data_IF_607580925954
#
_entry.id   IF_607580925954
#
_cell.length_a   1.000
_cell.length_b   1.000
_cell.length_c   1.000
_cell.angle_alpha   90.00
_cell.angle_beta   90.00
_cell.angle_gamma   90.00
#
_symmetry.space_group_name_H-M   'P 1'
#
loop_
_entity.id
_entity.type
_entity.pdbx_description
1 polymer ?
#
# COMPACT_ATOMS: atom_id res chain seq x y z
N UNK A 1 11.93 38.75 -0.49
CA UNK A 1 12.03 38.37 1.35
C UNK A 1 11.08 37.08 1.38
N UNK A 2 11.03 35.95 1.78
CA UNK A 2 10.96 34.74 1.89
C UNK A 2 9.85 34.71 3.27
N UNK A 3 8.19 34.84 3.03
CA UNK A 3 8.05 34.71 4.47
C UNK A 3 8.17 33.02 4.93
N UNK A 4 9.35 32.99 6.15
CA UNK A 4 9.50 31.36 6.58
C UNK A 4 7.85 30.89 6.68
N UNK A 5 7.01 30.20 6.37
CA UNK A 5 6.29 29.12 6.39
C UNK A 5 6.42 28.85 8.56
N UNK A 6 5.34 29.46 8.90
CA UNK A 6 5.50 29.21 10.37
C UNK A 6 4.61 28.03 10.20
N UNK A 7 5.04 26.89 10.97
CA UNK A 7 4.84 25.52 11.24
C UNK A 7 5.28 25.28 12.86
N UNK A 8 3.92 24.65 13.30
CA UNK A 8 3.71 24.74 14.83
C UNK A 8 4.11 23.03 15.04
N UNK A 9 4.68 22.32 15.70
CA UNK A 9 4.88 21.24 16.25
C UNK A 9 4.56 20.73 18.03
N UNK A 10 3.57 19.36 18.11
CA UNK A 10 3.62 18.97 19.22
C UNK A 10 4.86 18.21 19.69
N UNK A 11 5.34 19.12 20.85
CA UNK A 11 6.51 18.51 21.43
C UNK A 11 6.35 18.00 23.29
N UNK A 12 7.01 17.51 24.06
CA UNK A 12 6.46 16.61 24.94
C UNK A 12 7.45 18.39 25.87
N UNK A 13 6.51 18.75 26.71
CA UNK A 13 7.05 19.22 28.12
C UNK A 13 7.98 19.03 29.00
N UNK A 14 9.33 19.29 28.66
CA UNK A 14 10.16 18.91 29.96
C UNK A 14 10.02 20.59 30.90
N UNK A 15 10.44 19.68 32.72
CA UNK A 15 9.99 20.60 33.15
C UNK A 15 11.15 21.46 33.55
N UNK A 16 12.17 21.58 33.20
CA UNK A 16 13.62 22.22 33.55
C UNK A 16 13.90 23.54 32.80
N UNK A 17 13.02 23.65 31.49
CA UNK A 17 12.69 24.14 30.74
C UNK A 17 14.17 24.11 29.65
N UNK A 18 13.98 22.83 29.16
CA UNK A 18 14.90 22.17 28.27
C UNK A 18 14.64 22.35 26.92
N UNK A 19 15.10 21.64 25.91
CA UNK A 19 14.64 21.60 24.68
C UNK A 19 13.83 20.76 24.55
N UNK A 20 12.59 21.22 24.23
CA UNK A 20 11.09 20.01 23.88
C UNK A 20 11.11 19.18 23.28
N UNK A 21 11.59 17.64 23.00
CA UNK A 21 11.46 16.98 21.94
C UNK A 21 10.43 16.94 21.37
N UNK A 22 10.64 16.55 19.84
CA UNK A 22 8.85 16.43 19.27
C UNK A 22 8.60 15.10 19.88
N UNK A 23 6.84 15.35 19.38
CA UNK A 23 6.20 13.85 19.86
C UNK A 23 6.02 13.06 18.66
N UNK A 24 6.04 12.18 18.59
CA UNK A 24 6.17 11.08 17.89
C UNK A 24 5.54 9.78 18.87
N UNK A 25 4.25 9.68 17.95
CA UNK A 25 3.15 8.73 18.17
C UNK A 25 3.42 7.44 17.61
N UNK A 26 3.28 6.36 17.79
CA UNK A 26 3.41 4.86 17.71
C UNK A 26 2.17 4.11 17.61
N UNK A 27 1.72 3.83 16.21
CA UNK A 27 1.02 3.10 15.77
C UNK A 27 1.04 1.69 14.88
N UNK A 28 0.57 0.53 15.87
CA UNK A 28 0.47 -0.54 14.97
C UNK A 28 -1.29 -0.92 14.39
N UNK A 29 -0.97 -1.08 13.03
CA UNK A 29 -1.79 -2.02 12.90
C UNK A 29 -1.40 -2.75 11.14
N UNK A 30 -2.64 -3.21 10.47
CA UNK A 30 -2.41 -4.28 8.99
C UNK A 30 -2.98 -2.92 8.18
N UNK A 31 -1.85 -3.12 7.06
CA UNK A 31 -1.85 -1.62 5.59
C UNK A 31 -3.17 -2.34 5.26
N UNK A 32 -4.16 -1.37 5.16
CA UNK A 32 -5.39 -1.49 4.14
C UNK A 32 -5.31 -1.09 2.55
N UNK A 33 -4.56 0.52 2.76
CA UNK A 33 -3.95 0.83 1.63
C UNK A 33 -2.40 1.42 1.21
N UNK A 34 -1.61 1.21 0.44
CA UNK A 34 -0.60 1.19 0.07
C UNK A 34 -0.45 2.35 -0.95
N UNK A 35 -0.21 3.52 -1.07
CA UNK A 35 0.63 4.79 -1.71
C UNK A 35 1.59 5.22 -1.49
N UNK A 36 2.32 4.06 -0.90
CA UNK A 36 3.91 4.58 -1.23
C UNK A 36 4.65 4.32 -2.32
N UNK A 37 5.67 5.37 -2.90
CA UNK A 37 6.01 5.10 -4.03
C UNK A 37 7.12 4.51 -4.45
N UNK A 38 7.31 3.95 -5.60
CA UNK A 38 8.74 2.71 -5.96
C UNK A 38 9.64 3.79 -6.18
N UNK A 39 10.92 3.26 -5.71
CA UNK A 39 12.07 4.01 -5.22
C UNK A 39 12.35 4.11 -7.11
N UNK A 40 12.29 3.34 -7.89
CA UNK A 40 12.27 3.57 -9.54
C UNK A 40 12.02 5.06 -9.61
N UNK A 41 11.15 5.83 -8.69
CA UNK A 41 10.46 6.70 -8.94
C UNK A 41 11.33 8.15 -9.02
N UNK A 42 12.87 8.13 -9.01
CA UNK A 42 13.60 8.76 -8.93
C UNK A 42 14.10 9.14 -10.16
N UNK A 43 13.63 8.49 -11.54
CA UNK A 43 13.72 9.11 -12.71
C UNK A 43 12.36 10.27 -13.05
N UNK A 44 11.68 10.47 -11.78
CA UNK A 44 10.98 11.80 -11.80
C UNK A 44 11.75 13.00 -11.28
N UNK A 45 12.69 13.70 -12.23
CA UNK A 45 13.56 15.01 -11.89
C UNK A 45 12.82 15.73 -10.62
N UNK A 46 14.33 15.64 -9.84
CA UNK A 46 14.16 16.05 -8.50
C UNK A 46 13.20 17.08 -8.16
N UNK A 47 13.38 18.12 -8.92
CA UNK A 47 12.04 19.19 -8.93
C UNK A 47 10.52 19.18 -8.94
N UNK A 48 10.20 18.25 -9.86
CA UNK A 48 9.26 17.17 -9.81
C UNK A 48 8.61 16.58 -8.57
N UNK A 49 9.71 15.63 -7.87
CA UNK A 49 9.43 14.65 -7.17
C UNK A 49 9.14 15.55 -5.60
N UNK A 50 9.46 16.68 -5.71
CA UNK A 50 9.10 17.17 -4.69
C UNK A 50 7.63 18.06 -4.14
N UNK A 51 6.89 17.80 -5.29
CA UNK A 51 5.24 17.90 -5.02
C UNK A 51 4.68 16.69 -4.85
N UNK A 52 5.08 15.49 -5.04
CA UNK A 52 4.57 14.30 -4.40
C UNK A 52 4.55 13.67 -3.16
N UNK A 53 3.27 13.48 -3.01
CA UNK A 53 3.01 12.45 -1.51
C UNK A 53 2.83 11.42 -1.45
N UNK A 54 3.30 10.99 -0.56
CA UNK A 54 3.05 9.27 -0.35
C UNK A 54 2.15 9.17 0.86
N UNK A 55 1.19 8.45 0.68
CA UNK A 55 0.14 7.74 1.81
C UNK A 55 0.23 6.04 2.03
N UNK A 56 0.03 5.92 3.76
CA UNK A 56 -0.32 4.90 3.94
C UNK A 56 -1.88 4.59 4.68
N UNK A 57 -2.29 3.59 4.47
CA UNK A 57 -3.86 3.52 5.86
C UNK A 57 -3.27 2.12 6.50
N UNK A 58 -3.60 1.71 7.51
CA UNK A 58 -3.61 0.79 8.19
C UNK A 58 -5.24 0.66 9.33
N UNK A 59 -5.26 -0.24 9.36
CA UNK A 59 -6.58 -0.89 10.37
C UNK A 59 -5.73 -1.06 11.80
N UNK A 60 -6.51 -1.20 13.00
CA UNK A 60 -6.54 -1.76 14.46
C UNK A 60 -6.73 -3.14 14.03
N UNK A 61 -7.65 -3.11 12.94
CA UNK A 61 -8.37 -4.99 13.34
C UNK A 61 -9.46 -4.73 14.69
N UNK A 62 -9.83 -3.91 14.90
CA UNK A 62 -10.53 -3.84 16.46
C UNK A 62 -10.08 -4.15 17.81
N UNK A 63 -8.42 -3.75 17.26
CA UNK A 63 -7.72 -4.00 18.78
C UNK A 63 -7.86 -2.46 19.80
N UNK A 64 -7.91 -3.01 20.89
CA UNK A 64 -8.73 -2.12 22.21
C UNK A 64 -8.15 -0.41 21.93
N UNK A 65 -6.49 -1.44 21.81
CA UNK A 65 -5.08 0.34 22.20
C UNK A 65 -5.30 0.91 20.67
N UNK A 66 -5.57 0.34 19.24
CA UNK A 66 -5.66 1.33 18.48
C UNK A 66 -7.24 1.66 18.60
N UNK A 67 -8.27 1.82 18.58
CA UNK A 67 -9.30 2.12 19.02
C UNK A 67 -9.11 3.49 20.00
N UNK A 68 -8.21 2.97 20.92
CA UNK A 68 -8.32 4.22 21.54
C UNK A 68 -7.37 5.57 21.30
N UNK A 69 -6.25 4.77 20.87
CA UNK A 69 -5.50 5.67 19.74
C UNK A 69 -6.20 6.91 18.54
N UNK A 70 -7.05 5.88 18.42
CA UNK A 70 -7.78 6.99 17.20
C UNK A 70 -9.20 8.06 18.02
N UNK A 71 -9.50 7.44 18.99
CA UNK A 71 -10.17 8.00 19.74
C UNK A 71 -9.36 9.48 20.65
N UNK A 72 -8.29 9.59 20.81
CA UNK A 72 -6.92 10.10 21.23
C UNK A 72 -7.17 11.66 19.93
N UNK A 73 -7.27 11.14 19.16
CA UNK A 73 -6.71 12.06 17.46
C UNK A 73 -7.71 13.20 17.78
N UNK A 74 -8.81 13.53 17.84
CA UNK A 74 -9.53 14.92 17.84
C UNK A 74 -9.23 15.46 19.35
N UNK A 75 -8.89 14.88 20.51
CA UNK A 75 -8.32 15.46 21.30
C UNK A 75 -7.16 16.40 21.05
N UNK A 76 -6.35 15.66 20.64
CA UNK A 76 -4.95 16.38 19.69
C UNK A 76 -5.45 17.72 18.98
N UNK A 77 -6.22 17.32 17.76
CA UNK A 77 -7.13 18.42 17.40
C UNK A 77 -7.20 19.82 18.14
N UNK A 78 -7.86 19.40 18.98
CA UNK A 78 -8.59 20.22 20.19
C UNK A 78 -7.94 20.99 20.82
N UNK A 79 -6.60 20.40 21.48
CA UNK A 79 -5.40 21.07 22.32
C UNK A 79 -4.22 22.16 21.42
N UNK A 80 -4.23 21.85 19.82
CA UNK A 80 -4.01 22.90 18.98
C UNK A 80 -4.80 24.13 18.28
N UNK A 81 -6.04 23.85 18.82
CA UNK A 81 -6.78 24.81 18.41
C UNK A 81 -7.23 25.28 19.83
N UNK A 82 -7.10 24.89 20.76
CA UNK A 82 -6.98 26.11 22.20
C UNK A 82 -5.67 27.17 22.20
N UNK A 83 -4.13 26.33 21.84
CA UNK A 83 -3.00 27.12 21.60
C UNK A 83 -3.10 28.27 20.68
N UNK A 84 -3.42 28.08 19.65
CA UNK A 84 -3.21 28.95 18.49
C UNK A 84 -4.30 30.07 18.59
N UNK A 85 -5.00 30.11 19.28
CA UNK A 85 -6.15 30.92 19.76
C UNK A 85 -5.99 32.57 18.68
N UNK A 86 -6.66 33.08 17.77
CA UNK A 86 -7.13 33.97 16.56
C UNK A 86 -7.20 33.57 15.04
N UNK A 87 -6.89 32.45 14.97
CA UNK A 87 -7.22 31.58 13.25
C UNK A 87 -8.49 30.84 13.19
N UNK A 88 -9.05 30.81 12.10
CA UNK A 88 -10.32 29.92 11.87
C UNK A 88 -9.83 29.04 11.38
N UNK A 89 -9.48 27.52 12.31
CA UNK A 89 -9.34 26.52 12.20
C UNK A 89 -10.15 26.02 10.82
N UNK A 90 -9.31 25.17 10.29
CA UNK A 90 -10.11 23.99 9.47
C UNK A 90 -9.04 22.55 10.19
N UNK A 91 -10.02 21.63 10.68
CA UNK A 91 -9.20 20.81 11.35
C UNK A 91 -8.70 19.82 9.77
N UNK A 92 -7.94 20.07 9.57
CA UNK A 92 -7.58 18.79 8.43
C UNK A 92 -6.96 17.59 9.06
N UNK A 93 -6.98 17.53 10.55
CA UNK A 93 -7.09 16.30 11.49
C UNK A 93 -8.96 16.16 11.25
N UNK A 94 -9.72 16.43 10.52
CA UNK A 94 -10.78 15.17 9.96
C UNK A 94 -9.50 13.85 9.87
N UNK A 95 -9.58 13.17 10.57
CA UNK A 95 -9.03 11.91 10.21
C UNK A 95 -9.99 11.72 8.90
N UNK A 96 -9.03 10.94 8.03
CA UNK A 96 -9.48 10.13 6.81
C UNK A 96 -10.41 9.25 7.53
N UNK A 97 -10.84 9.13 8.31
CA UNK A 97 -11.60 7.96 8.93
C UNK A 97 -12.66 7.84 7.96
N UNK A 98 -12.22 6.93 6.84
CA UNK A 98 -13.46 6.09 5.57
C UNK A 98 -14.24 5.25 6.55
N UNK A 99 -15.62 5.35 7.23
CA UNK A 99 -16.35 5.07 7.58
C UNK A 99 -16.16 3.76 8.12
N UNK A 100 -14.62 3.82 8.81
CA UNK A 100 -13.99 2.49 9.09
C UNK A 100 -12.91 3.02 9.97
N UNK A 101 -12.54 1.62 11.26
CA UNK A 101 -11.90 2.47 11.78
C UNK A 101 -9.81 1.85 11.86
N UNK A 102 -9.59 3.23 10.86
CA UNK A 102 -8.55 3.59 9.88
C UNK A 102 -7.72 4.73 10.27
N UNK A 103 -6.28 4.40 9.84
CA UNK A 103 -5.66 5.64 10.39
C UNK A 103 -4.83 6.16 9.56
N UNK A 104 -4.93 7.09 8.31
CA UNK A 104 -3.89 7.70 7.05
C UNK A 104 -3.03 8.30 7.77
N UNK A 105 -2.01 8.48 7.51
CA UNK A 105 -0.90 9.27 7.42
C UNK A 105 -0.04 9.45 5.99
N UNK A 106 0.25 10.40 5.78
CA UNK A 106 0.98 10.86 4.83
C UNK A 106 2.28 11.77 5.12
N UNK A 107 3.34 12.05 4.07
CA UNK A 107 4.55 12.59 3.49
C UNK A 107 4.87 12.89 2.72
N UNK A 108 5.68 13.63 2.58
CA UNK A 108 6.59 14.22 0.92
C UNK A 108 7.11 13.27 1.08
N UNK A 109 7.24 12.96 -0.71
CA UNK A 109 8.61 11.80 -0.98
C UNK A 109 9.90 11.94 -0.33
N UNK A 110 10.16 10.69 -0.06
CA UNK A 110 11.88 10.73 0.66
C UNK A 110 11.98 11.20 2.31
N UNK A 111 10.65 11.41 2.86
CA UNK A 111 11.06 12.09 4.14
C UNK A 111 10.89 10.98 5.16
N UNK A 112 10.19 10.16 4.93
CA UNK A 112 9.55 9.19 5.32
C UNK A 112 11.15 7.70 5.87
N UNK A 113 11.26 7.17 6.67
CA UNK A 113 12.39 6.16 6.95
C UNK A 113 11.38 4.74 6.88
N UNK A 114 12.30 3.53 6.43
CA UNK A 114 11.75 2.39 6.20
C UNK A 114 12.75 1.44 6.82
N UNK A 115 11.64 0.56 7.68
CA UNK A 115 12.38 -0.50 8.46
C UNK A 115 11.36 -1.74 8.53
N UNK A 116 12.38 -2.83 8.29
CA UNK A 116 11.91 -4.35 8.39
C UNK A 116 12.40 -4.91 9.84
N UNK A 117 11.48 -5.21 10.43
CA UNK A 117 11.77 -5.98 11.76
C UNK A 117 12.60 -7.58 11.49
N UNK A 118 13.76 -7.97 12.22
CA UNK A 118 15.06 -8.76 11.78
C UNK A 118 14.80 -9.60 13.44
N UNK A 119 14.30 -10.98 13.13
CA UNK A 119 14.48 -12.01 14.47
C UNK A 119 15.46 -13.06 14.00
N UNK A 120 16.31 -12.53 15.39
CA UNK A 120 17.81 -13.90 15.50
C UNK A 120 17.06 -15.21 16.20
N UNK A 121 17.10 -16.13 15.10
CA UNK A 121 16.64 -17.41 15.58
C UNK A 121 17.68 -17.45 16.53
N UNK A 122 16.70 -17.96 18.01
CA UNK A 122 17.40 -18.44 19.22
C UNK A 122 17.87 -17.58 19.98
N UNK A 123 17.57 -16.14 19.90
CA UNK A 123 17.69 -14.74 20.86
C UNK A 123 16.13 -14.11 20.51
N UNK A 124 16.11 -14.06 22.05
CA UNK A 124 14.72 -12.83 22.20
C UNK A 124 15.22 -11.05 21.55
N UNK A 125 16.31 -11.06 20.91
CA UNK A 125 16.18 -9.39 21.13
C UNK A 125 15.95 -9.07 19.11
N UNK A 126 15.05 -8.25 18.98
CA UNK A 126 14.98 -7.89 17.83
C UNK A 126 16.02 -6.73 17.15
N UNK A 127 16.05 -6.90 16.01
CA UNK A 127 16.98 -6.17 15.34
C UNK A 127 15.81 -5.16 14.40
N UNK A 128 16.66 -4.24 13.37
CA UNK A 128 15.56 -3.29 12.65
C UNK A 128 16.98 -2.79 11.40
N UNK A 129 16.28 -3.60 10.37
CA UNK A 129 16.86 -2.98 9.20
C UNK A 129 16.49 -2.41 7.89
N UNK A 130 17.28 -1.08 7.63
CA UNK A 130 16.61 -0.43 6.36
C UNK A 130 15.93 -0.98 5.53
N UNK A 131 14.63 -0.48 5.05
CA UNK A 131 14.14 -0.89 3.59
C UNK A 131 13.66 0.14 2.96
N UNK A 132 13.13 -0.79 1.81
CA UNK A 132 12.28 0.25 0.53
C UNK A 132 11.10 0.09 0.71
N UNK A 133 10.48 1.40 0.25
CA UNK A 133 8.92 1.48 0.44
C UNK A 133 8.33 0.31 -0.72
N UNK A 134 8.85 0.16 -1.46
CA UNK A 134 8.11 -1.85 -1.99
C UNK A 134 7.99 -3.15 -1.11
N UNK A 135 8.72 -2.93 -0.46
CA UNK A 135 8.89 -3.90 0.46
C UNK A 135 7.18 -4.45 1.71
N UNK A 136 6.31 -3.30 1.77
CA UNK A 136 5.19 -3.00 2.29
C UNK A 136 4.10 -3.40 1.25
N UNK A 137 3.01 -4.11 1.76
CA UNK A 137 1.75 -4.64 1.10
C UNK A 137 0.29 -4.58 1.69
N UNK A 138 -0.50 -4.29 1.27
CA UNK A 138 -1.96 -4.51 1.78
C UNK A 138 -1.56 -5.73 2.17
N UNK A 139 -2.03 -6.12 3.68
CA UNK A 139 -2.01 -7.04 4.97
C UNK A 139 -0.86 -7.45 5.31
N UNK A 140 0.16 -6.57 5.20
CA UNK A 140 1.23 -6.58 6.23
C UNK A 140 0.88 -5.65 7.60
N UNK A 141 1.70 -6.37 8.64
CA UNK A 141 1.30 -5.84 9.86
C UNK A 141 2.61 -4.81 10.38
N UNK A 142 2.56 -3.77 10.25
CA UNK A 142 3.32 -2.43 10.44
C UNK A 142 3.31 -1.89 11.99
N UNK A 143 4.22 -0.94 12.14
CA UNK A 143 4.46 -0.32 12.99
C UNK A 143 4.70 1.14 12.24
N UNK A 144 3.51 2.36 12.38
CA UNK A 144 3.98 3.91 12.16
C UNK A 144 4.18 4.71 13.19
N UNK A 145 5.64 5.49 12.96
CA UNK A 145 5.70 6.43 13.84
C UNK A 145 5.51 7.89 13.08
N UNK A 146 4.65 8.63 13.73
CA UNK A 146 3.69 10.06 13.72
C UNK A 146 4.17 11.11 14.27
N UNK A 147 3.94 12.20 13.75
CA UNK A 147 4.04 13.52 14.48
C UNK A 147 2.96 14.44 14.22
N UNK A 148 3.14 15.34 15.04
CA UNK A 148 1.56 16.13 14.92
C UNK A 148 1.89 17.62 14.68
N UNK A 149 1.87 18.02 13.12
CA UNK A 149 1.96 19.34 13.00
C UNK A 149 0.73 20.23 12.13
N UNK A 150 0.82 21.51 12.75
CA UNK A 150 0.26 22.32 12.29
C UNK A 150 0.74 23.47 11.89
N UNK A 151 0.11 23.45 10.31
CA UNK A 151 0.55 24.24 9.39
C UNK A 151 -0.27 25.43 8.85
N UNK A 152 0.37 27.04 8.97
CA UNK A 152 -0.63 28.00 8.72
C UNK A 152 -1.10 27.95 7.23
N UNK A 153 -1.88 27.95 6.97
CA UNK A 153 -2.49 28.03 5.76
C UNK A 153 -3.21 29.43 5.04
N UNK A 154 -3.88 29.63 3.91
CA UNK A 154 -4.31 31.36 3.80
C UNK A 154 -5.58 31.71 4.46
N UNK A 155 -5.47 32.82 4.66
CA UNK A 155 -6.48 33.53 5.70
C UNK A 155 -6.91 33.53 6.91
N UNK A 156 -5.76 33.42 7.61
CA UNK A 156 -5.67 33.24 8.72
C UNK A 156 -6.17 31.69 9.29
N UNK A 157 -6.19 30.86 8.70
CA UNK A 157 -6.43 29.26 8.71
C UNK A 157 -5.20 28.64 9.01
N UNK A 158 -5.73 27.26 10.31
CA UNK A 158 -4.34 26.54 10.66
C UNK A 158 -5.16 24.97 10.19
N UNK A 159 -4.19 24.26 9.29
CA UNK A 159 -4.59 23.36 9.42
C UNK A 159 -3.56 22.21 9.96
N UNK A 160 -4.02 21.41 10.86
CA UNK A 160 -3.70 20.55 11.45
C UNK A 160 -3.27 19.20 10.49
N UNK A 161 -1.99 18.29 10.45
CA UNK A 161 -1.76 17.67 9.62
C UNK A 161 -0.89 16.26 10.57
N UNK A 162 -1.24 15.19 10.45
CA UNK A 162 0.00 14.14 10.58
C UNK A 162 1.21 13.88 9.60
N UNK A 163 2.27 13.99 10.12
CA UNK A 163 3.67 13.74 9.36
C UNK A 163 4.05 12.51 9.55
N UNK A 164 4.12 11.27 8.44
CA UNK A 164 4.24 10.33 8.41
C UNK A 164 6.39 9.97 8.77
N UNK A 165 6.80 9.63 9.75
CA UNK A 165 8.18 9.44 9.86
C UNK A 165 9.29 8.13 9.55
N UNK A 166 8.34 7.37 10.39
CA UNK A 166 8.57 6.19 9.83
C UNK A 166 7.90 5.16 9.44
N UNK A 167 8.04 3.54 9.04
CA UNK A 167 7.26 3.03 9.06
C UNK A 167 8.48 1.51 8.98
N UNK A 168 7.78 0.52 9.87
CA UNK A 168 8.44 -0.73 10.59
C UNK A 168 7.82 -1.96 10.07
N UNK A 169 8.14 -2.92 9.29
CA UNK A 169 7.19 -3.84 8.88
C UNK A 169 7.66 -4.93 10.01
N UNK A 170 6.65 -5.54 11.33
CA UNK A 170 6.77 -6.32 11.94
C UNK A 170 6.55 -7.71 11.45
N UNK A 171 5.12 -7.66 10.67
CA UNK A 171 4.98 -9.11 9.68
C UNK A 171 4.56 -9.11 8.38
N UNK A 172 4.78 -9.85 7.44
CA UNK A 172 4.57 -10.07 6.57
C UNK A 172 4.10 -11.44 6.00
N UNK A 173 3.68 -12.23 6.74
CA UNK A 173 3.45 -13.61 7.02
C UNK A 173 1.87 -13.93 6.11
N UNK A 174 1.14 -13.15 6.57
CA UNK A 174 -0.51 -12.93 5.65
C UNK A 174 -0.46 -12.58 3.92
N UNK A 175 0.22 -11.87 4.15
CA UNK A 175 0.39 -11.10 2.54
C UNK A 175 1.38 -11.69 1.86
N UNK A 176 2.06 -13.22 2.21
CA UNK A 176 3.24 -13.86 1.58
C UNK A 176 1.90 -15.40 1.42
N UNK A 177 1.46 -15.42 2.42
CA UNK A 177 0.45 -17.15 2.46
C UNK A 177 -0.84 -16.65 1.18
N UNK A 178 -1.50 -15.14 1.59
CA UNK A 178 -2.25 -14.85 0.31
C UNK A 178 -1.57 -14.36 -1.06
N UNK A 179 -0.57 -14.70 -1.00
CA UNK A 179 0.29 -14.59 -2.71
C UNK A 179 0.49 -15.85 -3.11
N UNK A 180 1.14 -16.83 -1.89
CA UNK A 180 1.10 -17.89 -2.79
C UNK A 180 -0.19 -18.87 -2.58
N UNK A 181 -1.20 -18.73 -2.17
CA UNK A 181 -2.64 -19.14 -2.75
C UNK A 181 -2.99 -18.69 -4.20
N UNK A 182 -2.68 -17.13 -4.62
CA UNK A 182 -3.18 -16.51 -5.80
C UNK A 182 -2.06 -17.55 -6.87
N UNK A 183 -0.72 -17.25 -6.39
CA UNK A 183 0.19 -17.99 -7.08
C UNK A 183 -0.34 -19.69 -7.75
N UNK A 184 -0.66 -20.50 -6.93
CA UNK A 184 -1.13 -21.98 -6.74
C UNK A 184 -2.71 -22.04 -7.61
N UNK A 185 -3.09 -20.92 -7.15
CA UNK A 185 -4.52 -20.88 -7.47
C UNK A 185 -4.79 -20.52 -9.91
N UNK A 186 -3.51 -19.87 -9.86
CA UNK A 186 -3.37 -19.27 -11.32
C UNK A 186 -2.42 -20.37 -12.46
N UNK A 187 -1.83 -21.22 -11.33
CA UNK A 187 -1.11 -22.41 -11.95
C UNK A 187 -1.63 -23.40 -12.09
N UNK A 188 -3.00 -23.93 -11.61
CA UNK A 188 -4.26 -24.18 -11.76
C UNK A 188 -4.93 -24.28 -12.97
N UNK A 189 -5.06 -22.76 -12.99
CA UNK A 189 -6.44 -22.76 -14.33
C UNK A 189 -4.98 -22.16 -15.90
N UNK A 190 -4.25 -21.85 -15.11
CA UNK A 190 -3.04 -22.00 -16.87
C UNK A 190 -2.86 -23.73 -17.46
N UNK A 191 -2.86 -24.59 -16.31
CA UNK A 191 -2.42 -25.82 -16.83
C UNK A 191 -4.12 -26.75 -17.70
N UNK A 192 -5.01 -25.80 -17.36
CA UNK A 192 -6.32 -26.22 -18.24
C UNK A 192 -6.58 -25.21 -19.16
N UNK A 193 -6.16 -24.28 -19.60
CA UNK A 193 -6.17 -23.45 -20.74
C UNK A 193 -5.28 -23.52 -21.45
N UNK A 194 -4.52 -24.34 -22.50
CA UNK A 194 -3.92 -24.31 -23.74
C UNK A 194 -4.02 -23.15 -24.68
N UNK A 195 -3.99 -22.07 -24.32
CA UNK A 195 -3.54 -20.89 -24.92
C UNK A 195 -2.78 -21.16 -26.48
N UNK A 196 -3.26 -22.17 -27.48
CA UNK A 196 -2.78 -21.66 -28.70
C UNK A 196 -2.81 -19.98 -29.21
N UNK A 197 -1.53 -19.70 -29.73
CA UNK A 197 -1.58 -18.45 -30.32
C UNK A 197 -1.93 -19.11 -31.30
N UNK A 198 -3.04 -18.15 -31.92
CA UNK A 198 -3.00 -18.82 -33.54
C UNK A 198 -1.89 -17.38 -33.83
N UNK A 199 -1.02 -17.57 -34.30
CA UNK A 199 -0.28 -16.47 -35.61
C UNK A 199 -0.57 -16.60 -36.52
N UNK A 200 -1.46 -15.66 -37.48
CA UNK A 200 -1.54 -15.39 -38.47
C UNK A 200 -0.81 -14.61 -39.14
N UNK A 201 -0.19 -15.39 -40.10
CA UNK A 201 0.71 -14.85 -40.97
C UNK A 201 -0.29 -15.16 -42.45
N UNK A 202 -0.39 -13.56 -42.54
CA UNK A 202 -1.04 -13.29 -43.48
C UNK A 202 0.21 -13.09 -45.02
N UNK A 203 0.08 -14.51 -45.58
CA UNK A 203 0.58 -14.56 -47.02
C UNK A 203 -0.66 -14.63 -47.55
N UNK A 204 -1.17 -13.25 -48.08
CA UNK A 204 -1.61 -13.44 -49.54
C UNK A 204 -1.04 -13.91 -50.67
N UNK A 205 -1.17 -15.20 -51.27
CA UNK A 205 -1.23 -15.35 -52.24
C UNK A 205 -1.98 -16.67 -53.04
N UNK A 206 -2.94 -16.67 -54.12
CA UNK A 206 -3.53 -16.95 -55.13
C UNK A 206 -3.53 -18.23 -55.05
N UNK A 207 -4.79 -19.80 -55.37
CA UNK A 207 -4.82 -20.87 -56.27
C UNK A 207 -4.02 -21.69 -54.87
N UNK A 208 -5.06 -22.74 -54.83
CA UNK A 208 -5.13 -24.51 -55.58
C UNK A 208 -5.51 -25.46 -54.85
N UNK A 209 -6.58 -25.98 -55.11
CA UNK A 209 -7.25 -27.48 -55.23
C UNK A 209 -7.52 -28.12 -54.29
N UNK A 210 -8.08 -28.26 -53.52
CA UNK A 210 -9.57 -29.33 -52.77
C UNK A 210 -8.99 -30.57 -53.38
N UNK A 211 -7.83 -31.93 -53.50
CA UNK A 211 -8.03 -32.87 -53.43
C UNK A 211 -8.43 -34.01 -52.10
N UNK A 212 -10.31 -33.93 -52.33
CA UNK A 212 -10.26 -35.43 -51.16
C UNK A 212 -9.69 -36.39 -51.70
N UNK A 213 -8.72 -37.14 -50.66
CA UNK A 213 -8.17 -38.77 -50.62
C UNK A 213 -9.53 -38.98 -50.06
N UNK A 214 -10.34 -40.17 -51.24
CA UNK A 214 -10.98 -41.36 -50.90
C UNK A 214 -10.52 -42.27 -50.33
N UNK A 215 -10.52 -42.78 -48.94
CA UNK A 215 -10.25 -43.87 -49.04
C UNK A 215 -10.84 -45.54 -49.30
N UNK A 216 -10.44 -46.09 -49.86
CA UNK A 216 -10.99 -47.35 -50.35
C UNK A 216 -11.12 -48.01 -48.79
N UNK A 217 -12.36 -48.84 -48.25
CA UNK A 217 -12.57 -49.87 -47.63
C UNK A 217 -12.90 -51.07 -48.53
N UNK A 218 -11.88 -51.84 -49.48
CA UNK A 218 -12.85 -53.29 -49.26
C UNK A 218 -12.34 -54.51 -48.19
N UNK A 219 -13.83 -55.13 -47.91
CA UNK A 219 -13.76 -56.40 -47.48
C UNK A 219 -14.88 -57.33 -47.94
N UNK A 220 -14.67 -58.10 -48.55
CA UNK A 220 -16.10 -59.01 -48.92
C UNK A 220 -16.58 -60.02 -47.59
N UNK A 221 -17.54 -60.54 -48.02
CA UNK A 221 -18.05 -62.16 -47.38
C UNK A 221 -19.46 -62.17 -46.71
N UNK A 222 -20.79 -62.33 -46.67
CA UNK A 222 -21.08 -63.32 -47.91
C UNK A 222 -22.63 -63.43 -47.98
N UNK A 223 -22.41 -64.16 -49.37
CA UNK A 223 -24.13 -64.28 -49.54
C UNK A 223 -24.75 -65.04 -49.32
N UNK A 224 -25.91 -65.07 -49.02
CA UNK A 224 -27.40 -66.14 -49.66
C UNK A 224 -28.65 -65.55 -49.51
N UNK A 225 -29.42 -65.68 -50.60
CA UNK A 225 -30.80 -65.24 -50.09
C UNK A 225 -31.57 -66.81 -49.88
N UNK A 226 -32.46 -66.68 -49.79
CA UNK A 226 -33.82 -67.11 -50.43
C UNK A 226 -35.24 -67.87 -49.75
N UNK A 227 -36.45 -67.40 -49.76
CA UNK A 227 -37.91 -67.81 -49.52
C UNK A 227 -38.28 -68.84 -48.03
N UNK A 228 -39.47 -67.99 -47.99
CA UNK A 228 -40.62 -67.87 -48.67
C UNK A 228 -41.13 -66.83 -48.12
#
# INVERSE_FOLDING_TARGET
MGEHYKNWRLCLAEDDGGVSDEMIARLQGAVTQNGLVPENAHTCGQRKAMFLSQQIEISGLGTATFEKAITMLPVISDRFEQHLSGADMRSGVAPDSHAGNTFRASSRLFTARYYKRVEHKGSSTVSYEETVPGAFKTGDLIELQVSFVAIKAAANKVKITTRLQAITLLSNEYSKSASQGRIAARATVANNVSVRRRVGYFQEDDKAERKVKRRRVDMEEGAEEMTQ
#
